data_IF_111489634456
#
_entry.id   IF_111489634456
#
_cell.length_a   1.000
_cell.length_b   1.000
_cell.length_c   1.000
_cell.angle_alpha   90.00
_cell.angle_beta   90.00
_cell.angle_gamma   90.00
#
_symmetry.space_group_name_H-M   'P 1'
#
loop_
_entity.id
_entity.type
_entity.pdbx_description
1 polymer ?
#
# COMPACT_ATOMS: atom_id res chain seq x y z
N UNK A 1 4.72 -9.65 -7.19
CA UNK A 1 2.97 -8.90 -6.73
C UNK A 1 2.30 -10.39 -7.17
N UNK A 2 1.28 -10.27 -5.70
CA UNK A 2 0.79 -11.99 -5.36
C UNK A 2 -1.01 -11.30 -5.70
N UNK A 3 -1.72 -12.61 -6.23
CA UNK A 3 -3.01 -12.33 -6.37
C UNK A 3 -3.41 -13.13 -4.97
N UNK A 4 -4.57 -12.73 -5.02
CA UNK A 4 -5.16 -13.03 -3.46
C UNK A 4 -6.83 -12.64 -3.84
N UNK A 5 -7.15 -13.85 -3.47
CA UNK A 5 -9.08 -13.78 -3.29
C UNK A 5 -9.58 -13.01 -2.48
N UNK A 6 -10.61 -11.67 -2.73
CA UNK A 6 -11.26 -10.67 -1.70
C UNK A 6 -11.72 -11.39 0.03
N UNK A 7 -11.97 -12.63 -0.30
CA UNK A 7 -12.74 -13.39 0.49
C UNK A 7 -10.78 -14.01 1.72
N UNK A 8 -10.10 -13.56 1.01
CA UNK A 8 -8.99 -14.41 1.97
C UNK A 8 -7.83 -13.14 2.53
N UNK A 9 -8.10 -11.98 1.57
CA UNK A 9 -7.24 -11.00 2.02
C UNK A 9 -7.23 -10.39 3.46
N UNK A 10 -8.35 -10.10 4.52
CA UNK A 10 -8.55 -9.72 5.54
C UNK A 10 -8.06 -10.75 6.40
N UNK A 11 -7.37 -12.11 6.05
CA UNK A 11 -6.66 -12.82 7.27
C UNK A 11 -5.57 -13.30 6.77
N UNK A 12 -5.25 -13.50 5.24
CA UNK A 12 -3.97 -13.84 4.76
C UNK A 12 -2.80 -12.28 5.03
N UNK A 13 -3.56 -11.01 4.91
CA UNK A 13 -2.95 -9.98 4.89
C UNK A 13 -2.26 -10.01 6.29
N UNK A 14 -2.40 -10.11 7.66
CA UNK A 14 -1.94 -9.73 8.81
C UNK A 14 -1.02 -10.76 9.32
N UNK A 15 -1.31 -12.00 8.58
CA UNK A 15 -0.54 -13.08 8.90
C UNK A 15 1.07 -12.82 7.76
N UNK A 16 1.08 -12.77 7.10
CA UNK A 16 1.94 -12.57 6.19
C UNK A 16 2.76 -10.98 6.63
N UNK A 17 2.23 -10.13 7.39
CA UNK A 17 2.28 -8.40 7.50
C UNK A 17 4.20 -8.96 7.79
N UNK A 18 4.55 -9.16 9.27
CA UNK A 18 5.80 -9.43 9.67
C UNK A 18 7.08 -9.32 9.14
N UNK A 19 6.75 -10.50 8.02
CA UNK A 19 7.63 -11.25 7.13
C UNK A 19 8.02 -10.19 6.16
N UNK A 20 6.88 -10.06 5.76
CA UNK A 20 6.87 -9.12 4.59
C UNK A 20 7.61 -7.66 4.82
N UNK A 21 7.45 -6.81 6.18
CA UNK A 21 8.36 -6.03 6.69
C UNK A 21 9.23 -6.13 6.67
N UNK A 22 9.68 -7.06 7.26
CA UNK A 22 11.51 -7.76 7.62
C UNK A 22 12.08 -7.83 6.25
N UNK A 23 11.50 -7.94 5.48
CA UNK A 23 12.31 -8.27 3.56
C UNK A 23 12.09 -6.72 3.39
N UNK A 24 11.42 -5.99 3.72
CA UNK A 24 10.97 -4.58 3.21
C UNK A 24 11.95 -4.12 4.16
N UNK A 25 12.65 -3.83 5.26
CA UNK A 25 13.70 -2.94 5.81
C UNK A 25 15.03 -3.80 5.40
N UNK A 26 15.20 -5.06 5.09
CA UNK A 26 16.37 -5.55 4.79
C UNK A 26 16.67 -5.00 3.26
N UNK A 27 15.70 -5.00 2.66
CA UNK A 27 15.80 -4.25 1.13
C UNK A 27 16.04 -2.60 1.28
N UNK A 28 15.01 -2.08 2.22
CA UNK A 28 15.61 -0.69 2.24
C UNK A 28 17.17 -0.22 2.59
N UNK A 29 17.22 -1.09 3.64
CA UNK A 29 18.93 -0.51 3.85
C UNK A 29 19.86 -0.85 2.55
N UNK A 30 19.57 -2.11 2.03
CA UNK A 30 20.53 -2.11 0.83
C UNK A 30 20.49 -1.64 -0.36
N UNK A 31 19.56 -0.82 -0.66
CA UNK A 31 19.17 0.85 -1.60
C UNK A 31 19.54 1.42 -0.76
N UNK A 32 19.68 2.38 -0.19
CA UNK A 32 19.69 3.30 1.24
C UNK A 32 18.75 3.87 1.04
N UNK A 33 17.14 3.80 1.22
CA UNK A 33 15.99 4.03 1.22
C UNK A 33 15.04 3.75 2.67
N UNK A 34 15.82 3.75 3.55
CA UNK A 34 15.30 3.65 4.69
C UNK A 34 14.81 4.67 5.01
N UNK A 35 13.54 5.16 5.68
CA UNK A 35 12.77 6.25 6.56
C UNK A 35 11.77 5.84 7.43
N UNK A 36 11.77 7.27 8.38
CA UNK A 36 11.34 7.36 9.87
C UNK A 36 10.21 6.87 10.08
N UNK A 37 9.14 6.31 10.94
CA UNK A 37 7.86 5.80 11.18
C UNK A 37 7.45 7.19 11.27
N UNK A 38 7.36 8.65 11.85
CA UNK A 38 6.65 9.69 11.60
C UNK A 38 6.12 9.94 10.21
N UNK A 39 7.76 9.53 9.02
CA UNK A 39 7.58 10.31 7.91
C UNK A 39 6.77 9.06 7.07
N UNK A 40 6.57 7.87 7.76
CA UNK A 40 5.60 7.14 6.64
C UNK A 40 4.40 7.00 7.19
N UNK A 41 3.88 7.59 8.35
CA UNK A 41 2.53 8.38 9.25
C UNK A 41 1.83 9.48 8.12
N UNK A 42 3.22 9.88 7.86
CA UNK A 42 2.41 11.47 6.93
C UNK A 42 2.14 10.90 5.96
N UNK A 43 3.14 10.37 5.52
CA UNK A 43 2.85 10.16 3.28
C UNK A 43 1.25 9.17 3.35
N UNK A 44 1.17 8.30 4.52
CA UNK A 44 -0.14 7.12 5.19
C UNK A 44 -1.34 8.32 5.08
N UNK A 45 -1.19 9.33 5.89
CA UNK A 45 -2.17 10.15 5.80
C UNK A 45 -2.44 10.97 4.04
N UNK A 46 -1.50 11.20 3.74
CA UNK A 46 -1.38 12.22 2.43
C UNK A 46 -2.41 11.31 1.29
N UNK A 47 -2.16 10.42 1.17
CA UNK A 47 -2.15 9.20 0.45
C UNK A 47 -3.79 8.13 0.47
N UNK A 48 -4.21 8.08 2.41
CA UNK A 48 -5.78 8.28 2.13
C UNK A 48 -6.70 9.29 1.63
N UNK A 49 -6.01 10.54 1.97
CA UNK A 49 -6.94 11.52 1.23
C UNK A 49 -6.77 11.93 -0.62
N UNK A 50 -5.62 11.16 -0.67
CA UNK A 50 -5.59 11.49 -1.99
C UNK A 50 -6.62 10.22 -3.35
N UNK A 51 -6.77 8.56 -2.36
CA UNK A 51 -7.44 8.06 -2.83
C UNK A 51 -8.84 8.16 -2.20
N UNK A 52 -9.23 8.37 -1.46
CA UNK A 52 -10.93 8.39 -1.29
C UNK A 52 -11.62 8.99 -2.71
N UNK A 53 -12.66 7.83 -2.44
CA UNK A 53 -13.77 8.26 -3.31
C UNK A 53 -13.51 7.21 -4.60
N UNK A 54 -13.13 6.04 -4.44
CA UNK A 54 -12.89 4.81 -5.09
C UNK A 54 -11.94 5.11 -6.47
N UNK A 55 -10.99 5.71 -6.30
CA UNK A 55 -10.13 6.14 -7.02
C UNK A 55 -9.26 5.54 -7.36
N UNK A 56 -8.61 5.06 -8.61
CA UNK A 56 -7.27 4.28 -9.00
C UNK A 56 -6.27 5.02 -9.74
N UNK A 57 -4.96 4.85 -8.93
CA UNK A 57 -4.13 5.96 -9.80
C UNK A 57 -2.47 5.27 -9.89
N UNK A 58 -1.87 5.97 -11.02
CA UNK A 58 -0.57 5.47 -11.26
C UNK A 58 0.25 5.74 -10.43
N UNK A 59 1.45 5.22 -10.24
CA UNK A 59 2.68 5.64 -9.89
C UNK A 59 3.09 6.93 -9.95
N UNK A 60 2.89 7.17 -11.58
CA UNK A 60 3.36 9.13 -11.78
C UNK A 60 2.29 9.75 -11.19
N UNK A 61 1.14 9.42 -10.99
CA UNK A 61 0.65 10.67 -10.79
C UNK A 61 0.77 10.49 -8.96
N UNK A 62 0.76 9.46 -8.46
CA UNK A 62 1.00 9.59 -6.73
C UNK A 62 2.23 9.91 -6.87
N UNK A 63 3.61 9.64 -7.45
CA UNK A 63 4.93 10.71 -7.34
C UNK A 63 4.45 12.19 -7.71
N UNK A 64 3.75 12.56 -8.89
CA UNK A 64 3.60 13.86 -8.79
C UNK A 64 2.62 14.43 -7.49
N UNK A 65 1.98 14.19 -7.45
CA UNK A 65 1.20 14.47 -5.93
C UNK A 65 2.14 14.80 -4.65
N UNK A 66 2.66 13.63 -4.83
CA UNK A 66 3.78 13.48 -2.94
C UNK A 66 4.63 14.60 -3.12
N UNK A 67 5.05 14.99 -4.41
CA UNK A 67 5.86 15.46 -4.66
C UNK A 67 5.43 17.39 -4.52
N UNK A 68 4.68 17.56 -5.27
CA UNK A 68 3.75 18.83 -5.35
C UNK A 68 3.56 19.04 -3.37
N UNK A 69 2.92 18.03 -2.43
CA UNK A 69 2.75 18.46 -0.95
C UNK A 69 4.20 18.87 -0.60
N UNK A 70 5.39 18.08 -1.23
CA UNK A 70 6.70 18.82 -0.10
C UNK A 70 6.95 17.48 0.27
N UNK A 71 6.21 16.14 0.12
CA UNK A 71 6.16 15.11 1.23
C UNK A 71 7.00 14.01 0.37
N UNK A 72 7.50 13.86 -0.82
CA UNK A 72 8.34 13.32 -1.64
C UNK A 72 9.83 13.75 -1.89
N UNK A 73 10.54 13.66 -1.04
CA UNK A 73 12.00 14.52 -1.25
C UNK A 73 13.29 13.42 -2.24
N UNK A 74 13.18 12.87 -2.19
CA UNK A 74 13.42 11.57 -3.47
C UNK A 74 12.47 10.39 -4.17
N UNK A 75 12.37 10.25 -5.66
CA UNK A 75 11.93 9.63 -5.96
C UNK A 75 11.67 7.79 -5.44
N UNK A 76 13.27 7.76 -5.31
CA UNK A 76 13.60 6.07 -4.88
C UNK A 76 13.00 5.64 -3.45
N UNK A 77 12.13 6.96 -2.93
CA UNK A 77 11.58 6.31 -2.02
C UNK A 77 10.10 6.49 -2.01
N UNK A 78 9.58 6.24 -3.42
CA UNK A 78 8.24 5.98 -3.53
C UNK A 78 7.93 4.72 -4.14
N UNK A 79 8.81 3.87 -4.34
CA UNK A 79 8.57 2.21 -4.30
C UNK A 79 8.88 1.38 -2.90
N UNK A 80 9.67 1.85 -2.13
CA UNK A 80 9.22 1.46 -0.30
C UNK A 80 7.79 2.02 -0.01
N UNK A 81 7.97 3.05 -0.20
CA UNK A 81 6.53 3.93 0.55
C UNK A 81 5.21 2.98 -0.19
N UNK A 82 5.07 2.30 -1.09
CA UNK A 82 4.34 1.80 -1.67
C UNK A 82 4.19 0.68 -1.41
N UNK A 83 4.85 -0.01 -1.54
CA UNK A 83 5.27 -1.20 -1.19
C UNK A 83 5.11 -1.66 0.59
N UNK A 84 5.37 -0.88 1.05
CA UNK A 84 5.21 -0.58 3.08
C UNK A 84 3.60 0.03 2.92
N UNK A 85 2.90 0.66 2.01
CA UNK A 85 1.39 0.46 2.10
C UNK A 85 0.87 -0.32 1.51
N UNK A 86 1.01 -1.58 1.21
CA UNK A 86 0.43 -2.41 0.43
C UNK A 86 0.50 -3.63 1.79
N UNK A 87 1.61 -3.37 2.21
CA UNK A 87 2.13 -4.72 3.14
C UNK A 87 1.22 -4.47 4.73
N UNK A 88 0.83 -2.80 4.98
CA UNK A 88 0.44 -2.83 6.34
C UNK A 88 -1.52 -2.87 5.74
N UNK A 89 -1.75 -2.93 4.47
CA UNK A 89 -3.42 -3.00 3.93
C UNK A 89 -3.98 -1.82 3.81
N UNK A 90 -2.98 -0.52 4.00
CA UNK A 90 -3.90 0.58 3.21
C UNK A 90 -3.99 0.66 1.56
N UNK A 91 -3.01 0.26 0.85
CA UNK A 91 -3.08 0.22 -0.75
C UNK A 91 -3.28 -1.45 -1.11
N UNK A 92 -3.96 -1.47 -2.48
CA UNK A 92 -4.04 -2.87 -3.48
C UNK A 92 -3.83 -2.34 -4.88
N UNK A 93 -3.74 -3.42 -5.89
CA UNK A 93 -3.79 -2.28 -7.05
C UNK A 93 -5.64 -2.37 -7.59
N UNK A 94 -4.74 -1.41 -7.98
CA UNK A 94 -6.22 -0.50 -8.66
C UNK A 94 -6.63 -1.13 -9.75
N UNK A 95 -8.00 -0.56 -10.79
CA UNK A 95 -8.26 -0.66 -12.06
C UNK A 95 -6.82 -0.10 -13.17
N UNK A 96 -6.33 -1.03 -13.70
CA UNK A 96 -5.68 -0.52 -14.74
C UNK A 96 -5.78 0.62 -16.07
N UNK A 97 -5.07 1.32 -16.13
CA UNK A 97 -5.80 2.50 -16.71
C UNK A 97 -4.54 1.92 -18.03
N UNK A 98 -5.10 1.51 -19.23
CA UNK A 98 -4.91 0.98 -20.45
C UNK A 98 -3.51 -0.13 -20.11
N UNK A 99 -2.34 -0.01 -20.22
CA UNK A 99 -1.41 -1.26 -19.95
C UNK A 99 -0.74 -0.83 -18.09
N UNK A 100 -1.09 0.44 -17.88
CA UNK A 100 -0.37 1.05 -16.80
C UNK A 100 -1.54 0.51 -15.31
N UNK A 101 0.13 -0.03 -14.04
CA UNK A 101 -0.45 -0.36 -12.91
C UNK A 101 -1.20 0.65 -12.37
N UNK A 102 -2.08 0.85 -11.46
CA UNK A 102 -2.51 1.58 -10.21
C UNK A 102 -2.18 1.27 -9.35
N UNK A 103 -2.98 2.12 -7.99
CA UNK A 103 -3.48 1.83 -6.89
C UNK A 103 -4.12 1.93 -6.51
N UNK A 104 -4.85 1.77 -5.45
CA UNK A 104 -6.28 2.04 -4.56
C UNK A 104 -6.38 1.31 -3.58
N UNK A 105 -7.17 2.28 -2.68
CA UNK A 105 -7.47 1.74 -1.27
C UNK A 105 -7.93 0.45 -1.41
N UNK A 106 -7.69 -0.44 -0.62
CA UNK A 106 -7.85 -1.83 0.04
C UNK A 106 -9.20 -1.54 0.28
N UNK A 107 -9.60 -1.14 1.42
CA UNK A 107 -11.03 -1.05 2.11
C UNK A 107 -12.33 -0.40 0.98
N UNK A 108 -11.95 0.27 -0.18
CA UNK A 108 -12.85 0.32 -1.22
C UNK A 108 -12.71 -0.61 -2.24
N UNK A 109 -12.22 -0.99 -2.18
CA UNK A 109 -12.15 -2.45 -3.16
C UNK A 109 -12.49 -3.68 -2.94
N UNK A 110 -11.95 -3.48 -1.85
CA UNK A 110 -12.74 -4.95 -1.10
C UNK A 110 -12.94 -4.47 0.68
N UNK A 111 -14.47 -3.77 0.71
CA UNK A 111 -15.39 -3.38 1.82
C UNK A 111 -15.38 -4.72 2.99
N UNK A 112 -15.31 -4.51 3.76
CA UNK A 112 -15.37 -5.42 4.83
C UNK A 112 -16.33 -6.89 4.93
N UNK A 113 -15.34 -7.58 4.01
CA UNK A 113 -16.28 -9.00 4.00
C UNK A 113 -16.84 -9.55 5.19
N UNK A 114 -17.45 -9.65 5.69
CA UNK A 114 -18.09 -10.44 6.87
C UNK A 114 -17.08 -11.58 7.60
N UNK A 115 -16.69 -10.97 8.31
CA UNK A 115 -15.14 -11.93 9.05
C UNK A 115 -16.10 -13.85 9.41
N UNK A 116 -15.69 -14.32 8.64
CA UNK A 116 -16.34 -15.87 8.92
C UNK A 116 -15.85 -16.47 10.33
N UNK A 117 -16.50 -16.54 11.11
CA UNK A 117 -16.43 -16.63 12.58
C UNK A 117 -15.64 -18.02 12.66
N UNK A 118 -14.53 -18.43 12.51
CA UNK A 118 -14.11 -19.71 13.00
C UNK A 118 -15.05 -20.12 13.48
N UNK A 119 -15.72 -21.63 13.54
CA UNK A 119 -16.18 -22.40 13.77
C UNK A 119 -15.38 -23.02 14.68
N UNK A 120 -15.33 -23.14 16.05
CA UNK A 120 -14.23 -24.11 16.88
C UNK A 120 -14.71 -25.34 16.55
N UNK A 121 -13.85 -25.70 15.98
CA UNK A 121 -13.59 -27.66 16.28
C UNK A 121 -12.98 -27.97 17.47
#
# INVERSE_FOLDING_TARGET
>A
MQVVSKTDIGWLLPLCKERNLSTLQSWQKNINTAFAQNYFKEVTHALRELFVGGKSLSKKAIANRLTALGILPDDKLLNPLLLRAEIEGLLCSGVMQGKEATWALLSERVPATTVIPLMKL
#
